data_IF_397724084312
#
_entry.id   IF_397724084312
#
_cell.length_a   1.000
_cell.length_b   1.000
_cell.length_c   1.000
_cell.angle_alpha   90.00
_cell.angle_beta   90.00
_cell.angle_gamma   90.00
#
_symmetry.space_group_name_H-M   'P 1'
#
loop_
_entity.id
_entity.type
_entity.pdbx_description
1 polymer ?
#
# COMPACT_ATOMS: atom_id res chain seq x y z
N UNK A 1 -0.19 -30.95 -4.71
CA UNK A 1 0.56 -29.34 -4.77
C UNK A 1 1.68 -29.12 -3.35
N UNK A 2 2.49 -28.73 -3.82
CA UNK A 2 3.18 -28.23 -2.32
C UNK A 2 2.29 -27.40 -1.36
N UNK A 3 2.92 -27.55 -0.18
CA UNK A 3 1.90 -26.68 1.02
C UNK A 3 2.14 -25.61 0.41
N UNK A 4 3.45 -24.93 0.31
CA UNK A 4 3.40 -23.50 0.15
C UNK A 4 2.31 -22.77 -1.40
N UNK A 5 2.50 -23.67 -2.13
CA UNK A 5 1.39 -23.70 -3.30
C UNK A 5 0.16 -23.39 -2.56
N UNK A 6 -0.23 -24.24 -1.70
CA UNK A 6 -1.53 -24.56 -1.22
C UNK A 6 -2.04 -23.25 -0.40
N UNK A 7 -0.81 -22.85 0.43
CA UNK A 7 -0.91 -21.57 1.51
C UNK A 7 -0.76 -20.49 0.30
N UNK A 8 -0.41 -20.24 -0.60
CA UNK A 8 -0.28 -18.76 -1.39
C UNK A 8 -1.46 -18.85 -2.43
N UNK A 9 -2.09 -20.23 -2.90
CA UNK A 9 -3.62 -20.07 -3.37
C UNK A 9 -4.71 -19.81 -2.34
N UNK A 10 -4.41 -19.68 -1.20
CA UNK A 10 -5.46 -19.40 -0.35
C UNK A 10 -5.58 -17.88 -0.02
N UNK A 11 -4.27 -17.48 -0.07
CA UNK A 11 -4.17 -15.71 0.14
C UNK A 11 -4.56 -15.04 -0.82
N UNK A 12 -4.32 -15.67 -2.35
CA UNK A 12 -5.05 -14.84 -3.25
C UNK A 12 -6.26 -15.26 -3.51
N UNK A 13 -6.98 -16.15 -3.28
CA UNK A 13 -8.49 -16.40 -2.90
C UNK A 13 -8.97 -15.12 -2.21
N UNK A 14 -8.41 -15.27 -0.60
CA UNK A 14 -8.93 -14.41 -0.13
C UNK A 14 -8.18 -12.81 -0.28
N UNK A 15 -7.75 -12.51 -1.16
CA UNK A 15 -6.88 -11.44 -1.56
C UNK A 15 -8.13 -10.80 -2.68
N UNK A 16 -8.36 -11.51 -3.55
CA UNK A 16 -9.31 -11.44 -4.95
C UNK A 16 -10.77 -11.74 -4.15
N UNK A 17 -11.29 -11.98 -2.97
CA UNK A 17 -12.95 -11.48 -2.18
C UNK A 17 -12.94 -10.40 -1.68
N UNK A 18 -11.72 -10.01 -0.91
CA UNK A 18 -11.52 -8.29 -0.15
C UNK A 18 -11.60 -7.81 -1.81
N UNK A 19 -10.87 -7.89 -2.64
CA UNK A 19 -10.60 -6.78 -3.47
C UNK A 19 -12.00 -6.37 -3.97
N UNK A 20 -12.95 -7.65 -4.37
CA UNK A 20 -14.06 -7.63 -4.83
C UNK A 20 -15.13 -6.88 -3.91
N UNK A 21 -15.37 -7.24 -2.64
CA UNK A 21 -16.03 -6.58 -1.66
C UNK A 21 -15.51 -4.92 -1.52
N UNK A 22 -14.13 -4.23 -1.89
CA UNK A 22 -13.77 -3.22 -1.49
C UNK A 22 -14.26 -2.40 -2.73
N UNK A 23 -14.25 -3.12 -4.06
CA UNK A 23 -15.03 -2.52 -5.05
C UNK A 23 -16.57 -2.52 -4.86
N UNK A 24 -17.60 -2.95 -4.54
CA UNK A 24 -19.00 -2.96 -3.60
C UNK A 24 -19.13 -1.78 -2.73
N UNK A 25 -18.32 -1.94 -1.68
CA UNK A 25 -18.78 -0.94 -0.52
C UNK A 25 -17.65 0.55 -0.61
N UNK A 26 -16.85 0.59 -1.83
CA UNK A 26 -16.18 2.07 -1.78
C UNK A 26 -16.18 2.79 -3.14
N UNK A 27 -17.41 3.39 -3.67
CA UNK A 27 -17.68 3.48 -4.60
C UNK A 27 -17.97 4.85 -5.37
N UNK A 28 -17.32 5.74 -4.31
CA UNK A 28 -16.89 7.37 -4.57
C UNK A 28 -15.40 7.31 -4.30
N UNK A 29 -14.64 8.48 -5.08
CA UNK A 29 -13.02 8.79 -4.61
C UNK A 29 -13.21 9.44 -3.91
N UNK A 30 -13.87 9.91 -2.72
CA UNK A 30 -13.86 10.27 -1.39
C UNK A 30 -13.71 9.09 -0.24
N UNK A 31 -14.85 8.29 -0.95
CA UNK A 31 -14.62 6.72 0.20
C UNK A 31 -12.89 6.32 -0.02
N UNK A 32 -12.59 5.71 -1.05
CA UNK A 32 -11.29 5.68 -1.65
C UNK A 32 -9.85 6.23 -1.00
N UNK A 33 -10.12 7.81 -1.22
CA UNK A 33 -9.20 8.40 -0.39
C UNK A 33 -9.21 8.37 1.04
N UNK A 34 -10.53 8.76 1.76
CA UNK A 34 -10.76 8.05 3.11
C UNK A 34 -9.60 7.17 3.94
N UNK A 35 -9.95 5.99 3.06
CA UNK A 35 -8.95 4.74 3.15
C UNK A 35 -7.34 4.75 3.02
N UNK A 36 -6.97 5.88 2.04
CA UNK A 36 -5.74 5.59 1.75
C UNK A 36 -5.26 6.85 2.56
N UNK A 37 -6.03 7.58 2.95
CA UNK A 37 -5.40 8.75 4.25
C UNK A 37 -5.68 8.03 5.10
N UNK A 38 -6.21 7.12 5.78
CA UNK A 38 -6.34 6.58 6.91
C UNK A 38 -4.79 5.55 7.10
N UNK A 39 -4.41 4.92 5.52
CA UNK A 39 -3.23 4.20 5.94
C UNK A 39 -1.79 4.78 6.09
N UNK A 40 -1.90 5.85 5.93
CA UNK A 40 -1.07 7.39 5.79
C UNK A 40 -0.95 7.54 7.76
N UNK A 41 -1.88 7.86 7.68
CA UNK A 41 -1.68 8.51 9.20
C UNK A 41 -1.74 7.43 10.42
N UNK A 42 -1.83 6.24 10.28
CA UNK A 42 -1.61 5.06 10.82
C UNK A 42 -0.40 5.01 11.25
N UNK A 43 0.77 5.08 10.08
CA UNK A 43 1.90 4.82 9.90
C UNK A 43 2.99 6.05 10.45
N UNK A 44 2.15 7.28 10.36
CA UNK A 44 2.72 8.46 10.15
C UNK A 44 2.55 8.91 11.86
N UNK A 45 1.22 8.13 13.03
CA UNK A 45 0.84 8.24 14.18
C UNK A 45 2.02 7.32 14.95
N UNK A 46 2.00 6.04 14.55
CA UNK A 46 3.01 4.87 14.84
C UNK A 46 4.65 5.09 14.93
N UNK A 47 5.21 6.32 13.96
CA UNK A 47 6.26 6.60 13.92
C UNK A 47 7.04 6.25 14.67
N UNK A 48 7.12 6.77 16.21
CA UNK A 48 8.00 6.97 17.32
C UNK A 48 8.15 5.60 17.64
N UNK A 49 7.12 4.63 17.84
CA UNK A 49 6.80 3.28 18.41
C UNK A 49 7.87 2.61 17.48
N UNK A 50 7.40 2.36 15.71
CA UNK A 50 8.01 1.46 14.95
C UNK A 50 9.64 2.07 14.18
N UNK A 51 10.24 3.29 14.51
CA UNK A 51 11.11 3.45 14.57
C UNK A 51 12.63 2.39 14.83
N UNK A 52 12.50 2.54 16.46
CA UNK A 52 13.31 1.50 16.76
C UNK A 52 13.39 0.09 16.60
N UNK A 53 12.11 -0.50 16.57
CA UNK A 53 11.89 -2.09 16.09
C UNK A 53 12.19 -1.93 14.68
N UNK A 54 12.09 -1.22 13.68
CA UNK A 54 13.07 -1.32 12.21
C UNK A 54 14.58 -1.16 12.33
N UNK A 55 14.81 -0.50 13.24
CA UNK A 55 16.44 -0.46 13.80
C UNK A 55 16.88 -1.89 14.54
N UNK A 56 16.23 -2.05 15.18
CA UNK A 56 16.46 -3.06 16.36
C UNK A 56 16.40 -4.26 15.48
N UNK A 57 15.67 -4.81 14.35
CA UNK A 57 14.86 -6.19 13.77
C UNK A 57 16.04 -6.25 12.54
N UNK A 58 16.12 -4.67 11.83
CA UNK A 58 17.08 -4.90 10.81
C UNK A 58 18.37 -4.53 10.87
N UNK A 59 19.04 -3.66 11.39
CA UNK A 59 20.34 -3.48 12.02
C UNK A 59 20.54 -2.00 10.89
N UNK A 60 19.66 -1.58 10.56
CA UNK A 60 19.88 -0.42 9.53
C UNK A 60 19.41 1.05 9.56
N UNK A 61 20.22 1.66 10.14
CA UNK A 61 20.28 3.08 9.75
C UNK A 61 20.02 3.59 11.55
N UNK A 62 19.46 5.03 11.81
CA UNK A 62 19.26 5.08 12.72
C UNK A 62 17.31 5.63 13.04
N UNK A 63 17.46 5.76 14.23
CA UNK A 63 15.77 6.02 14.78
C UNK A 63 15.52 7.13 14.40
N UNK A 64 15.99 8.30 14.26
CA UNK A 64 15.65 9.54 14.06
C UNK A 64 15.47 9.58 12.49
N UNK A 65 16.75 8.85 11.97
CA UNK A 65 16.22 9.21 10.50
C UNK A 65 15.13 7.71 10.01
N UNK A 66 15.03 6.81 10.57
CA UNK A 66 13.50 5.85 10.16
C UNK A 66 12.37 7.23 10.82
N UNK A 67 12.39 7.72 11.23
CA UNK A 67 11.16 8.83 12.00
C UNK A 67 11.07 10.05 11.15
N UNK A 68 12.25 10.44 10.06
CA UNK A 68 11.89 11.72 8.88
C UNK A 68 11.59 10.81 7.97
N UNK A 69 12.03 9.43 7.85
CA UNK A 69 11.59 8.75 6.58
C UNK A 69 9.94 8.72 6.55
N UNK A 70 9.59 8.15 7.79
CA UNK A 70 8.52 7.60 7.68
C UNK A 70 7.55 9.10 7.61
N UNK A 71 7.81 10.22 8.27
CA UNK A 71 7.13 11.30 7.84
C UNK A 71 6.94 11.81 6.43
N UNK A 72 8.11 11.94 5.89
CA UNK A 72 8.14 11.84 4.38
C UNK A 72 7.22 11.30 3.41
N UNK A 73 7.94 10.32 3.48
CA UNK A 73 6.78 9.11 2.84
C UNK A 73 5.01 9.24 2.78
N UNK A 74 4.85 9.08 3.79
CA UNK A 74 3.55 8.88 4.17
C UNK A 74 2.93 10.50 4.15
N UNK A 75 3.16 11.80 4.37
CA UNK A 75 2.97 12.80 3.55
C UNK A 75 3.03 12.96 2.31
N UNK A 76 4.28 12.81 1.58
CA UNK A 76 4.38 12.76 0.38
C UNK A 76 3.79 12.59 -0.15
N UNK A 77 3.40 10.84 0.02
CA UNK A 77 2.84 10.24 -1.03
C UNK A 77 1.28 10.38 -0.65
N UNK A 78 1.07 10.73 0.32
CA UNK A 78 -0.79 11.57 0.30
C UNK A 78 -0.79 12.47 -0.43
N UNK A 79 0.24 13.63 -0.37
CA UNK A 79 0.17 14.69 -1.13
C UNK A 79 -0.15 14.73 -2.18
N UNK A 80 0.73 13.22 -3.21
CA UNK A 80 0.90 13.27 -4.67
C UNK A 80 -0.05 12.70 -5.23
N UNK A 81 -1.52 11.92 -4.44
CA UNK A 81 -2.44 11.07 -4.38
C UNK A 81 -3.60 12.04 -4.52
N UNK A 82 -3.97 12.63 -3.66
CA UNK A 82 -4.69 13.64 -2.96
C UNK A 82 -5.40 14.18 -3.99
N UNK A 83 -6.54 14.21 -4.37
CA UNK A 83 -6.86 15.51 -5.71
C UNK A 83 -7.24 14.31 -6.90
N UNK A 84 -6.60 13.18 -7.07
CA UNK A 84 -6.21 12.43 -8.29
C UNK A 84 -7.69 11.75 -8.36
N UNK A 85 -7.97 11.62 -9.68
CA UNK A 85 -9.11 10.37 -10.05
C UNK A 85 -8.22 9.17 -10.04
N UNK A 86 -8.63 8.39 -9.48
CA UNK A 86 -7.84 6.77 -9.87
C UNK A 86 -9.43 5.83 -10.15
N UNK A 87 -10.62 6.10 -10.27
CA UNK A 87 -11.49 5.11 -10.60
C UNK A 87 -12.50 6.24 -11.44
N UNK A 88 -13.49 5.39 -12.18
CA UNK A 88 -14.16 6.31 -13.51
C UNK A 88 -13.76 6.45 -14.92
N UNK A 89 -14.43 7.81 -15.15
CA UNK A 89 -13.63 8.52 -15.56
C UNK A 89 -12.56 9.10 -15.63
N UNK A 90 -11.08 9.12 -16.14
CA UNK A 90 -10.24 10.12 -15.71
C UNK A 90 -9.53 11.07 -16.58
N UNK A 91 -8.81 12.18 -16.52
CA UNK A 91 -8.22 13.29 -17.47
C UNK A 91 -7.33 11.98 -18.39
N UNK A 92 -7.87 12.73 -19.76
CA UNK A 92 -6.54 11.55 -20.77
C UNK A 92 -5.02 12.16 -20.84
N UNK A 93 -4.53 11.47 -20.39
CA UNK A 93 -3.22 11.78 -20.18
C UNK A 93 -2.27 12.03 -22.00
N UNK A 94 -2.84 11.64 -22.87
CA UNK A 94 -2.28 11.80 -24.12
C UNK A 94 -3.23 12.28 -24.75
N UNK A 95 -4.01 13.42 -24.22
CA UNK A 95 -4.25 14.42 -25.33
C UNK A 95 -4.67 14.20 -26.63
N UNK A 96 -5.08 12.63 -26.68
CA UNK A 96 -5.85 12.09 -28.07
C UNK A 96 -7.17 12.80 -28.30
N UNK A 97 -7.71 13.76 -29.29
CA UNK A 97 -9.46 13.59 -29.94
C UNK A 97 -10.13 12.44 -29.90
N UNK A 98 -11.04 12.33 -29.19
CA UNK A 98 -12.09 10.90 -29.17
C UNK A 98 -12.01 10.07 -28.06
N UNK A 99 -10.68 10.26 -27.89
CA UNK A 99 -9.90 8.80 -27.08
C UNK A 99 -10.53 9.31 -24.83
N UNK A 100 -11.58 8.58 -24.41
CA UNK A 100 -11.79 8.52 -23.32
C UNK A 100 -11.42 7.09 -22.02
N UNK A 101 -10.22 8.01 -21.26
CA UNK A 101 -9.07 6.89 -20.58
C UNK A 101 -10.95 6.59 -18.93
N UNK A 102 -10.27 5.39 -18.46
CA UNK A 102 -11.37 5.00 -17.46
C UNK A 102 -10.17 3.84 -16.80
N UNK A 103 -10.46 4.12 -15.57
CA UNK A 103 -9.38 3.71 -14.49
C UNK A 103 -10.50 2.35 -14.05
N UNK A 104 -9.47 1.00 -13.73
CA UNK A 104 -10.20 0.42 -13.19
C UNK A 104 -9.08 -0.76 -12.80
N UNK A 105 -9.56 -1.17 -11.50
CA UNK A 105 -8.53 -1.99 -10.48
C UNK A 105 -7.89 -3.43 -11.63
N UNK A 106 -6.97 -3.50 -11.33
CA UNK A 106 -6.01 -4.82 -11.51
C UNK A 106 -6.47 -6.03 -11.23
N UNK A 107 -6.97 -5.89 -9.74
CA UNK A 107 -7.06 -7.17 -8.73
C UNK A 107 -6.43 -7.16 -7.49
N UNK A 108 -5.80 -8.05 -7.71
CA UNK A 108 -4.66 -8.26 -6.13
C UNK A 108 -3.02 -8.15 -6.77
N UNK A 109 -2.46 -6.92 -6.08
CA UNK A 109 -0.57 -6.33 -6.29
C UNK A 109 -0.22 -7.73 -5.27
N UNK A 110 1.35 -8.25 -5.93
CA UNK A 110 1.84 -8.51 -5.34
C UNK A 110 3.11 -7.90 -4.84
N UNK A 111 3.58 -7.24 -3.49
CA UNK A 111 4.19 -6.53 -2.96
C UNK A 111 5.54 -6.85 -2.18
N UNK A 112 6.48 -7.27 -2.85
CA UNK A 112 8.13 -7.79 -2.48
C UNK A 112 8.48 -6.68 -1.74
N UNK A 113 8.66 -6.77 -0.35
CA UNK A 113 9.59 -5.92 0.36
C UNK A 113 10.92 -6.05 0.98
N UNK A 114 11.62 -4.34 0.89
CA UNK A 114 13.29 -4.84 1.31
C UNK A 114 12.97 -4.63 2.53
N UNK A 115 14.84 -5.46 3.00
CA UNK A 115 15.20 -5.42 4.25
C UNK A 115 15.41 -3.66 4.56
N UNK A 116 15.71 -2.57 3.54
CA UNK A 116 16.26 -1.41 3.99
C UNK A 116 15.07 -0.90 3.81
N UNK A 117 13.77 -0.79 3.68
CA UNK A 117 12.76 0.06 4.01
C UNK A 117 11.38 -0.94 3.92
N UNK A 118 11.17 -1.52 5.37
CA UNK A 118 10.51 -2.72 5.29
C UNK A 118 9.10 -2.19 5.40
N UNK A 119 8.88 -0.95 6.17
CA UNK A 119 7.64 -0.13 6.74
C UNK A 119 7.22 0.45 5.40
N UNK A 120 7.86 1.61 4.91
CA UNK A 120 8.22 2.40 4.01
C UNK A 120 7.31 1.91 3.21
N UNK A 121 7.96 0.70 2.68
CA UNK A 121 7.22 -0.12 1.13
C UNK A 121 6.38 -0.76 1.35
N UNK A 122 5.99 -1.21 2.38
CA UNK A 122 4.67 -1.71 2.77
C UNK A 122 3.33 -0.91 2.59
N UNK A 123 3.76 0.65 3.39
CA UNK A 123 2.58 1.73 3.30
C UNK A 123 2.53 2.54 1.70
N UNK A 124 3.90 2.83 1.43
CA UNK A 124 3.54 3.36 -0.08
C UNK A 124 2.92 2.64 -1.26
N UNK A 125 3.35 1.16 -1.19
CA UNK A 125 2.59 0.36 -2.20
C UNK A 125 1.04 -0.11 -1.91
N UNK A 126 0.68 -0.19 -0.19
CA UNK A 126 -0.24 -0.08 0.29
C UNK A 126 -1.33 1.25 -0.15
N UNK A 127 -0.76 2.64 -0.05
CA UNK A 127 -1.80 3.36 -0.44
C UNK A 127 -1.71 2.84 -1.69
N UNK A 128 -0.60 3.10 -2.89
CA UNK A 128 -1.01 3.05 -4.39
C UNK A 128 -1.90 1.94 -4.76
N UNK A 129 -1.98 0.79 -4.33
CA UNK A 129 -2.64 -0.51 -4.85
C UNK A 129 -4.12 -0.35 -4.11
N UNK A 130 -4.12 0.09 -2.93
CA UNK A 130 -5.93 0.81 -2.29
C UNK A 130 -6.81 1.83 -3.07
N UNK A 131 -5.69 2.96 -3.75
CA UNK A 131 -5.68 4.12 -4.11
C UNK A 131 -6.80 3.68 -5.52
N UNK A 132 -6.15 2.88 -6.39
CA UNK A 132 -6.88 2.12 -7.41
C UNK A 132 -7.53 0.93 -6.94
N UNK A 133 -8.22 0.78 -5.68
CA UNK A 133 -8.92 -0.13 -5.42
C UNK A 133 -8.47 -1.60 -5.81
N UNK A 134 -7.36 -1.86 -5.93
CA UNK A 134 -6.07 -3.44 -5.66
C UNK A 134 -6.61 -3.57 -4.18
N UNK A 135 -6.71 -5.21 -4.18
CA UNK A 135 -5.90 -5.65 -2.75
C UNK A 135 -4.33 -6.19 -3.03
N UNK A 136 -3.79 -6.10 -1.81
CA UNK A 136 -2.29 -6.18 -1.93
C UNK A 136 -1.88 -7.13 -0.85
N UNK A 137 -1.33 -8.16 -1.38
CA UNK A 137 -0.18 -9.48 -0.61
C UNK A 137 1.13 -8.90 -0.14
N UNK A 138 1.43 -8.83 0.95
CA UNK A 138 2.72 -7.95 1.26
C UNK A 138 3.39 -9.29 1.53
N UNK A 139 4.71 -9.54 0.46
CA UNK A 139 5.89 -10.20 1.07
C UNK A 139 6.64 -10.06 1.92
N UNK A 140 7.28 -9.71 2.87
CA UNK A 140 8.34 -9.26 3.66
C UNK A 140 9.70 -9.73 3.55
N UNK A 141 10.81 -9.05 3.68
CA UNK A 141 12.52 -9.64 3.75
C UNK A 141 11.93 -10.24 4.89
N UNK A 142 12.74 -11.69 4.71
CA UNK A 142 12.86 -12.34 6.31
C UNK A 142 13.93 -11.31 7.29
N UNK A 143 14.96 -10.72 7.07
CA UNK A 143 14.97 -10.26 8.44
C UNK A 143 14.45 -8.72 8.60
N UNK A 144 13.24 -8.61 8.23
CA UNK A 144 12.65 -7.35 8.81
C UNK A 144 11.09 -8.16 8.49
N UNK A 145 10.68 -9.42 8.73
CA UNK A 145 9.36 -10.21 8.84
C UNK A 145 8.45 -9.46 9.75
N UNK A 146 8.89 -9.04 11.23
CA UNK A 146 7.91 -8.75 12.19
C UNK A 146 7.67 -7.56 12.07
N UNK A 147 8.63 -6.33 11.80
CA UNK A 147 7.97 -5.04 11.47
C UNK A 147 7.46 -4.81 10.15
N UNK A 148 7.33 -5.32 9.51
CA UNK A 148 6.36 -5.36 7.89
C UNK A 148 5.12 -6.11 8.28
N UNK A 149 4.95 -7.17 9.02
CA UNK A 149 3.68 -8.03 9.72
C UNK A 149 2.72 -6.73 10.68
N UNK A 150 3.53 -5.83 11.44
CA UNK A 150 3.25 -5.02 12.28
C UNK A 150 2.45 -3.73 11.49
N UNK A 151 3.42 -3.47 10.35
CA UNK A 151 2.60 -2.43 9.28
C UNK A 151 1.32 -3.01 8.16
N UNK A 152 1.08 -3.83 8.48
CA UNK A 152 0.18 -4.71 7.61
C UNK A 152 -1.18 -4.21 8.32
#
# INVERSE_FOLDING_TARGET
MSEAKTYIAGLIQNARAAQKEFEERFTTQRAVDEVVRAIALTIYNAKEELAPEVVEETGMGTVAYKITKMIATTTGQWNTMRGKASMGFIENPYDEPGVRVIAKPIGVVGSICPTTNPIITVVMNSMAAIKCRNAIIVAPHPKAKFVSQKAT
#
